data_IF_472306310013
#
_entry.id   IF_472306310013
#
_cell.length_a   1.000
_cell.length_b   1.000
_cell.length_c   1.000
_cell.angle_alpha   90.00
_cell.angle_beta   90.00
_cell.angle_gamma   90.00
#
_symmetry.space_group_name_H-M   'P 1'
#
loop_
_entity.id
_entity.type
_entity.pdbx_description
1 polymer ?
#
# COMPACT_ATOMS: atom_id res chain seq x y z
N UNK A 1 -9.09 -5.68 23.81
CA UNK A 1 -8.33 -7.05 23.93
C UNK A 1 -8.21 -7.60 22.30
N UNK A 2 -7.08 -7.98 22.40
CA UNK A 2 -6.71 -8.36 21.09
C UNK A 2 -6.78 -9.58 20.20
N UNK A 3 -7.97 -9.60 19.15
CA UNK A 3 -8.46 -10.90 18.33
C UNK A 3 -7.08 -11.30 17.73
N UNK A 4 -7.82 -12.85 18.22
CA UNK A 4 -6.59 -14.18 17.86
C UNK A 4 -7.15 -14.40 16.71
N UNK A 5 -6.48 -14.77 15.42
CA UNK A 5 -6.83 -15.06 14.13
C UNK A 5 -6.25 -14.03 12.91
N UNK A 6 -7.19 -14.24 11.81
CA UNK A 6 -7.09 -13.50 10.75
C UNK A 6 -7.38 -12.58 10.73
N UNK A 7 -7.31 -10.87 10.28
CA UNK A 7 -7.45 -10.27 10.04
C UNK A 7 -8.96 -9.99 9.29
N UNK A 8 -10.48 -9.32 9.83
CA UNK A 8 -11.25 -9.49 9.49
C UNK A 8 -11.58 -8.92 8.45
N UNK A 9 -11.63 -8.84 7.04
CA UNK A 9 -12.40 -8.33 5.75
C UNK A 9 -13.05 -7.60 6.03
N UNK A 10 -12.51 -5.96 5.56
CA UNK A 10 -13.50 -5.12 5.37
C UNK A 10 -14.83 -4.88 5.05
N UNK A 11 -16.33 -4.40 5.24
CA UNK A 11 -17.39 -5.06 5.03
C UNK A 11 -17.81 -4.72 3.95
N UNK A 12 -17.04 -3.80 2.95
CA UNK A 12 -17.57 -3.36 1.66
C UNK A 12 -17.06 -5.15 0.91
N UNK A 13 -15.83 -5.62 0.93
CA UNK A 13 -15.31 -6.79 0.12
C UNK A 13 -16.30 -7.64 0.78
N UNK A 14 -16.78 -7.62 2.33
CA UNK A 14 -17.67 -8.94 2.45
C UNK A 14 -19.69 -8.78 1.28
N UNK A 15 -19.61 -7.73 1.42
CA UNK A 15 -20.94 -7.25 1.03
C UNK A 15 -20.97 -7.62 -0.69
N UNK A 16 -19.74 -7.46 -1.39
CA UNK A 16 -19.70 -7.61 -2.48
C UNK A 16 -18.98 -9.31 -2.94
N UNK A 17 -18.19 -9.93 -2.30
CA UNK A 17 -18.65 -11.55 -2.23
C UNK A 17 -19.68 -12.15 -1.56
N UNK A 18 -20.92 -11.00 -1.42
CA UNK A 18 -22.11 -11.85 -1.22
C UNK A 18 -22.55 -12.71 0.40
N UNK A 19 -21.51 -12.43 0.96
CA UNK A 19 -21.28 -12.61 2.32
C UNK A 19 -21.83 -13.63 2.66
N UNK A 20 -20.93 -14.89 2.48
CA UNK A 20 -21.09 -16.74 2.01
C UNK A 20 -21.21 -17.11 3.52
N UNK A 21 -20.66 -16.45 4.64
CA UNK A 21 -21.06 -16.98 5.70
C UNK A 21 -21.93 -16.38 6.60
N UNK A 22 -22.45 -15.43 5.75
CA UNK A 22 -24.05 -15.31 6.84
C UNK A 22 -23.35 -14.36 8.12
N UNK A 23 -22.37 -14.25 8.13
CA UNK A 23 -22.37 -13.26 9.37
C UNK A 23 -22.40 -11.53 9.74
N UNK A 24 -23.20 -11.40 10.67
CA UNK A 24 -23.56 -9.79 10.95
C UNK A 24 -22.05 -9.14 10.44
N UNK A 25 -22.95 -7.78 9.11
CA UNK A 25 -22.15 -7.07 9.07
C UNK A 25 -21.83 -5.95 9.89
N UNK A 26 -20.03 -5.21 10.04
CA UNK A 26 -20.30 -4.08 10.89
C UNK A 26 -20.59 -3.08 10.20
N UNK A 27 -21.86 -2.43 10.06
CA UNK A 27 -22.01 -1.32 9.85
C UNK A 27 -21.36 0.25 10.75
N UNK A 28 -20.86 0.47 11.96
CA UNK A 28 -19.95 0.67 12.39
C UNK A 28 -18.53 1.18 11.54
N UNK A 29 -18.67 0.53 10.77
CA UNK A 29 -16.65 0.64 9.68
C UNK A 29 -16.95 2.12 10.05
N UNK A 30 -15.90 2.97 10.22
CA UNK A 30 -15.29 4.21 10.12
C UNK A 30 -14.90 4.22 8.21
N UNK A 31 -15.84 5.08 7.79
CA UNK A 31 -15.53 5.63 6.37
C UNK A 31 -15.00 6.77 5.96
N UNK A 32 -13.20 7.10 6.82
CA UNK A 32 -12.63 8.18 5.93
C UNK A 32 -12.69 8.73 4.81
N UNK A 33 -12.84 10.05 4.60
CA UNK A 33 -12.88 10.86 3.14
C UNK A 33 -11.63 10.68 2.32
N UNK A 34 -12.19 10.04 1.09
CA UNK A 34 -10.89 9.77 0.47
C UNK A 34 -10.03 10.78 -0.14
N UNK A 35 -9.01 11.23 0.71
CA UNK A 35 -8.76 12.84 0.53
C UNK A 35 -7.29 12.00 0.98
N UNK A 36 -6.16 12.74 0.03
CA UNK A 36 -4.94 12.54 -0.01
C UNK A 36 -4.14 12.96 1.41
N UNK A 37 -3.49 12.89 2.10
CA UNK A 37 -3.12 13.85 3.48
C UNK A 37 -2.01 14.62 2.79
N UNK A 38 -1.79 15.90 3.38
CA UNK A 38 -0.65 16.85 3.07
C UNK A 38 1.05 15.94 3.69
N UNK A 39 1.58 16.57 2.48
CA UNK A 39 2.93 15.44 2.76
C UNK A 39 3.59 16.40 4.01
N UNK A 40 4.10 15.59 5.57
CA UNK A 40 5.18 15.77 5.96
C UNK A 40 6.10 16.96 6.04
N UNK A 41 6.53 18.42 6.19
CA UNK A 41 7.74 18.56 6.36
C UNK A 41 8.53 17.93 6.67
N UNK A 42 8.71 17.30 7.54
CA UNK A 42 10.28 16.41 7.89
C UNK A 42 10.50 15.93 7.30
N UNK A 43 9.32 15.20 6.73
CA UNK A 43 10.42 14.36 5.29
C UNK A 43 11.71 14.74 4.56
N UNK A 44 12.33 13.59 4.47
CA UNK A 44 13.62 13.99 3.63
C UNK A 44 13.36 14.35 1.89
N UNK A 45 14.22 14.53 1.49
CA UNK A 45 13.87 15.42 -0.15
C UNK A 45 13.23 14.07 -0.99
N UNK A 46 13.85 13.11 -0.94
CA UNK A 46 13.48 12.19 -1.57
C UNK A 46 12.41 11.26 -1.14
N UNK A 47 12.35 11.25 0.03
CA UNK A 47 10.72 10.89 0.26
C UNK A 47 10.05 11.84 -0.14
N UNK A 48 10.15 13.29 0.08
CA UNK A 48 8.83 14.04 -0.55
C UNK A 48 8.59 13.71 -2.32
N UNK A 49 9.70 14.00 -2.84
CA UNK A 49 10.03 13.10 -4.17
C UNK A 49 8.06 12.01 -4.20
N UNK A 50 8.72 11.10 -3.77
CA UNK A 50 8.54 9.85 -3.87
C UNK A 50 6.80 9.63 -3.10
N UNK A 51 6.27 10.84 -2.25
CA UNK A 51 5.46 11.25 -1.60
C UNK A 51 4.45 11.58 -2.43
N UNK A 52 4.95 12.76 -3.43
CA UNK A 52 4.49 13.24 -4.47
C UNK A 52 4.02 12.89 -5.87
N UNK A 53 4.96 11.46 -5.99
CA UNK A 53 4.55 10.29 -7.21
C UNK A 53 3.38 9.50 -6.70
N UNK A 54 3.58 8.62 -5.60
CA UNK A 54 2.57 7.91 -5.20
C UNK A 54 1.09 8.66 -4.82
N UNK A 55 1.05 9.57 -3.31
CA UNK A 55 0.01 10.24 -3.31
C UNK A 55 -1.10 10.41 -4.17
N UNK A 56 -0.77 11.17 -5.59
CA UNK A 56 -1.96 11.02 -6.74
C UNK A 56 -2.98 10.05 -6.95
N UNK A 57 -1.71 8.86 -7.56
CA UNK A 57 -1.71 7.54 -8.00
C UNK A 57 -2.85 6.78 -6.74
N UNK A 58 -2.57 6.23 -5.43
CA UNK A 58 -3.13 6.03 -4.25
C UNK A 58 -4.90 7.07 -4.10
N UNK A 59 -4.47 8.30 -4.21
CA UNK A 59 -5.86 9.54 -3.91
C UNK A 59 -6.74 8.94 -5.23
N UNK A 60 -6.26 8.52 -6.51
CA UNK A 60 -6.56 8.30 -7.96
C UNK A 60 -7.64 6.76 -7.63
N UNK A 61 -7.06 6.22 -7.08
CA UNK A 61 -7.80 4.46 -6.90
C UNK A 61 -8.52 5.13 -5.32
N UNK A 62 -8.51 5.69 -4.57
CA UNK A 62 -9.63 6.42 -3.42
C UNK A 62 -8.75 5.23 -2.21
N UNK A 63 -8.00 5.03 -1.99
CA UNK A 63 -7.20 3.81 -1.12
C UNK A 63 -6.18 5.23 0.00
N UNK A 64 -5.95 5.89 -0.23
CA UNK A 64 -5.47 7.05 0.51
C UNK A 64 -6.53 7.72 1.04
N UNK A 65 -6.34 7.83 2.34
CA UNK A 65 -7.30 8.64 3.32
C UNK A 65 -6.22 9.87 4.45
N UNK A 66 -7.03 10.48 4.69
CA UNK A 66 -6.19 11.87 5.59
C UNK A 66 -5.89 10.94 7.34
N UNK A 67 -5.86 9.57 7.20
CA UNK A 67 -5.51 9.24 8.36
C UNK A 67 -4.29 8.15 8.21
N UNK A 68 -4.25 7.84 6.84
CA UNK A 68 -3.04 7.21 6.08
C UNK A 68 -1.97 7.77 6.51
N UNK A 69 -1.80 9.39 6.94
CA UNK A 69 -0.45 10.21 6.73
C UNK A 69 0.87 9.44 7.48
N UNK A 70 0.76 9.02 8.62
CA UNK A 70 1.79 8.39 9.48
C UNK A 70 2.28 7.13 8.53
N UNK A 71 1.45 6.10 8.04
CA UNK A 71 2.14 4.90 7.51
C UNK A 71 2.43 5.03 5.93
N UNK A 72 1.87 6.12 5.25
CA UNK A 72 1.91 6.73 4.02
C UNK A 72 3.87 7.29 3.96
N UNK A 73 3.80 8.20 5.44
CA UNK A 73 5.40 8.64 5.12
C UNK A 73 5.77 7.96 6.03
N UNK A 74 5.56 6.70 6.32
CA UNK A 74 6.85 5.70 6.45
C UNK A 74 7.14 4.77 5.47
N UNK A 75 5.81 4.82 4.61
CA UNK A 75 6.55 3.89 2.84
C UNK A 75 7.73 5.11 2.50
N UNK A 76 7.33 6.14 2.13
CA UNK A 76 7.98 7.09 1.55
C UNK A 76 9.62 7.31 2.22
N UNK A 77 9.14 7.21 3.83
CA UNK A 77 10.91 7.40 4.34
C UNK A 77 11.94 5.95 4.51
N UNK A 78 11.27 4.48 4.01
CA UNK A 78 11.32 3.57 3.89
C UNK A 78 12.34 3.47 2.59
N UNK A 79 11.14 3.72 1.37
CA UNK A 79 12.08 3.91 -0.02
C UNK A 79 13.27 5.00 0.11
N UNK A 80 13.34 6.10 0.82
CA UNK A 80 14.35 7.13 0.43
C UNK A 80 15.80 6.54 0.92
N UNK A 81 15.18 5.79 2.32
CA UNK A 81 16.45 5.50 3.13
C UNK A 81 16.85 4.21 1.89
N UNK A 82 16.40 3.48 1.63
CA UNK A 82 16.39 2.30 0.51
C UNK A 82 17.52 2.32 -0.17
N UNK A 83 17.03 3.47 -0.70
CA UNK A 83 17.13 4.27 -2.31
C UNK A 83 18.88 4.38 -1.97
N UNK A 84 18.95 5.16 -0.74
CA UNK A 84 20.16 5.79 -0.39
C UNK A 84 20.81 5.31 -0.20
N UNK A 85 20.59 3.90 1.00
CA UNK A 85 21.68 2.89 0.72
C UNK A 85 22.01 2.09 -0.87
N UNK A 86 21.30 1.65 -1.57
CA UNK A 86 21.49 1.07 -2.93
C UNK A 86 22.15 1.71 -3.63
N UNK A 87 22.17 3.56 -3.66
CA UNK A 87 22.96 3.90 -4.51
C UNK A 87 24.65 3.71 -3.32
N UNK A 88 24.64 3.74 -2.05
CA UNK A 88 25.80 3.65 -1.93
C UNK A 88 26.69 2.21 -2.32
N UNK A 89 25.73 1.45 -2.17
CA UNK A 89 26.36 0.28 -2.46
C UNK A 89 27.00 0.39 -3.97
N UNK A 90 26.58 1.06 -4.88
CA UNK A 90 26.50 0.72 -6.38
C UNK A 90 27.55 1.85 -6.28
N UNK A 91 27.96 2.53 -5.43
CA UNK A 91 29.52 3.58 -5.82
C UNK A 91 30.71 3.08 -5.07
N UNK A 92 30.15 1.87 -4.32
CA UNK A 92 31.17 1.08 -3.00
C UNK A 92 31.70 0.00 -3.12
N UNK A 93 30.42 -0.37 -3.94
CA UNK A 93 30.36 -2.25 -3.62
C UNK A 93 30.05 -2.83 -2.35
N UNK A 94 29.81 -4.04 -2.29
CA UNK A 94 28.79 -4.74 -1.28
C UNK A 94 30.46 -5.25 -0.12
N UNK A 95 31.44 -5.11 -0.66
CA UNK A 95 32.32 -5.25 0.56
C UNK A 95 33.23 -4.59 0.43
N UNK A 96 33.82 -4.55 1.39
CA UNK A 96 35.12 -3.71 1.69
C UNK A 96 36.21 -4.56 2.41
N UNK A 97 37.85 -3.92 2.30
CA UNK A 97 39.11 -4.60 2.66
C UNK A 97 39.30 -3.41 4.00
N UNK A 98 39.16 -4.00 5.03
CA UNK A 98 39.22 -2.94 6.10
C UNK A 98 40.62 -2.90 6.40
N UNK A 99 41.57 -2.19 7.26
CA UNK A 99 42.78 -1.68 7.25
C UNK A 99 43.66 -2.85 7.95
N UNK A 100 43.20 -4.06 8.42
CA UNK A 100 43.69 -5.25 8.97
C UNK A 100 43.66 -6.05 8.21
N UNK A 101 43.42 -5.83 6.78
CA UNK A 101 43.42 -6.90 5.79
C UNK A 101 42.36 -7.62 5.69
N UNK A 102 41.10 -7.90 6.23
CA UNK A 102 39.54 -8.35 6.15
C UNK A 102 38.82 -7.82 5.13
N UNK A 103 38.15 -8.93 4.46
CA UNK A 103 37.03 -8.54 3.31
C UNK A 103 35.95 -8.36 4.52
N UNK A 104 34.41 -7.37 4.47
CA UNK A 104 33.60 -7.22 5.64
C UNK A 104 32.76 -6.71 4.74
N UNK A 105 31.29 -7.61 4.67
CA UNK A 105 30.16 -6.30 3.81
C UNK A 105 29.89 -5.18 4.69
N UNK A 106 29.58 -3.96 3.53
CA UNK A 106 29.37 -2.57 3.89
C UNK A 106 28.30 -2.71 4.87
N UNK A 107 27.71 -1.86 5.84
CA UNK A 107 26.89 -1.79 6.62
C UNK A 107 25.21 -1.73 5.89
N UNK A 108 25.46 -0.45 4.87
CA UNK A 108 24.82 -0.40 3.89
C UNK A 108 23.94 -1.27 3.41
N UNK A 109 24.25 -2.68 2.83
CA UNK A 109 23.65 -4.14 2.50
C UNK A 109 22.72 -4.62 3.15
N UNK A 110 22.86 -4.69 4.79
CA UNK A 110 21.76 -4.48 5.92
C UNK A 110 20.93 -3.59 5.94
N UNK A 111 21.29 -2.42 5.75
CA UNK A 111 20.50 -1.44 5.96
C UNK A 111 19.32 -1.20 4.37
N UNK A 112 19.45 -1.69 3.25
CA UNK A 112 19.33 -2.11 2.11
C UNK A 112 17.89 -2.76 2.36
N UNK A 113 18.51 -4.15 2.67
CA UNK A 113 17.60 -5.38 3.12
C UNK A 113 16.50 -5.02 3.74
N UNK A 114 16.59 -4.73 5.26
CA UNK A 114 15.77 -3.97 6.39
C UNK A 114 14.90 -3.10 5.69
N UNK A 115 15.11 -1.76 5.27
CA UNK A 115 14.48 -1.07 4.39
C UNK A 115 13.08 -1.26 3.52
N UNK A 116 14.00 -2.39 1.96
CA UNK A 116 12.95 -2.76 1.50
C UNK A 116 12.32 -3.68 2.31
N UNK A 117 12.61 -4.44 3.46
CA UNK A 117 11.70 -5.69 3.78
C UNK A 117 10.19 -4.46 4.45
N UNK A 118 10.81 -3.56 4.94
CA UNK A 118 9.72 -2.60 5.81
C UNK A 118 8.48 -1.98 4.51
N UNK A 119 9.34 -1.40 3.57
CA UNK A 119 8.68 -0.94 2.46
C UNK A 119 7.77 -1.84 1.47
N UNK A 120 8.15 -3.14 1.34
CA UNK A 120 7.11 -4.47 0.95
C UNK A 120 5.91 -4.65 1.88
N UNK A 121 6.54 -4.56 3.29
CA UNK A 121 5.19 -4.38 3.63
C UNK A 121 3.72 -4.01 3.81
N UNK A 122 4.48 -2.13 3.97
CA UNK A 122 3.61 -0.75 3.23
C UNK A 122 3.03 -0.68 1.55
N UNK A 123 3.69 -2.04 1.07
CA UNK A 123 3.50 -1.80 -0.34
C UNK A 123 1.64 -3.32 -0.30
N UNK A 124 2.23 -4.08 0.31
CA UNK A 124 1.24 -4.84 0.84
C UNK A 124 -0.24 -4.16 1.56
N UNK A 125 -0.23 -3.62 2.62
CA UNK A 125 -0.91 -2.41 2.98
C UNK A 125 -1.51 -1.61 1.67
N UNK A 126 -0.82 -1.11 1.30
CA UNK A 126 -1.20 -0.09 0.63
C UNK A 126 -1.63 -0.68 -1.53
N UNK A 127 -1.86 -1.78 -0.99
CA UNK A 127 -2.52 -2.48 -2.68
C UNK A 127 -1.16 -2.29 -3.78
N UNK A 128 0.07 -1.87 -3.41
CA UNK A 128 0.90 -2.05 -4.17
C UNK A 128 1.92 -2.64 -5.28
N UNK A 129 0.88 -4.05 -4.46
CA UNK A 129 1.33 -5.05 -5.66
C UNK A 129 0.54 -5.85 -5.58
N UNK A 130 0.75 -6.94 -7.15
CA UNK A 130 -0.72 -7.35 -7.89
C UNK A 130 -1.71 -8.06 -6.67
N UNK A 131 -0.80 -9.07 -6.30
CA UNK A 131 -1.85 -9.90 -4.74
C UNK A 131 -2.28 -9.06 -4.08
N UNK A 132 -1.93 -7.75 -3.63
CA UNK A 132 -2.61 -7.10 -2.78
C UNK A 132 -3.84 -6.50 -3.68
N UNK A 133 -3.71 -5.70 -4.51
CA UNK A 133 -4.89 -5.07 -5.36
C UNK A 133 -5.54 -5.84 -5.66
N UNK A 134 -5.53 -7.33 -5.96
CA UNK A 134 -6.92 -8.20 -6.13
C UNK A 134 -7.60 -8.38 -4.78
N UNK A 135 -7.51 -7.58 -3.79
CA UNK A 135 -7.84 -7.83 -2.30
C UNK A 135 -8.47 -6.76 -2.05
N UNK A 136 -8.30 -5.55 -3.02
CA UNK A 136 -8.95 -3.89 -2.62
C UNK A 136 -10.03 -3.79 -3.84
N UNK A 137 -11.38 -3.91 -3.44
CA UNK A 137 -12.22 -3.50 -4.59
C UNK A 137 -12.09 -1.90 -3.81
N UNK A 138 -11.66 -1.27 -5.31
CA UNK A 138 -12.08 0.41 -5.82
C UNK A 138 -13.02 0.78 -6.10
N UNK A 139 -13.56 1.72 -5.63
CA UNK A 139 -15.17 1.78 -5.88
C UNK A 139 -14.69 2.98 -6.76
N UNK A 140 -14.44 2.40 -8.34
CA UNK A 140 -14.42 3.11 -9.16
C UNK A 140 -15.57 4.07 -9.97
N UNK A 141 -15.53 4.76 -10.25
CA UNK A 141 -16.92 5.06 -10.49
C UNK A 141 -17.16 4.62 -11.40
N UNK A 142 -16.85 3.37 -12.71
CA UNK A 142 -16.72 2.87 -14.04
C UNK A 142 -17.64 2.04 -13.78
N UNK A 143 -17.65 1.14 -12.40
CA UNK A 143 -18.61 -0.08 -12.36
C UNK A 143 -20.39 0.25 -12.43
N UNK A 144 -20.45 1.71 -12.18
CA UNK A 144 -22.04 1.39 -12.36
C UNK A 144 -22.92 1.56 -14.29
N UNK A 145 -21.77 1.79 -15.13
CA UNK A 145 -22.32 1.84 -16.29
C UNK A 145 -22.22 0.44 -16.74
N UNK A 146 -21.64 -0.57 -15.74
CA UNK A 146 -21.17 -2.14 -16.24
C UNK A 146 -22.95 -2.66 -15.44
N UNK A 147 -22.88 -2.18 -14.67
CA UNK A 147 -24.49 -2.30 -13.72
C UNK A 147 -25.78 -2.54 -14.51
N UNK A 148 -25.95 -1.36 -15.26
CA UNK A 148 -26.49 -0.93 -16.17
C UNK A 148 -27.11 -2.00 -17.43
N UNK A 149 -25.92 -2.60 -18.00
CA UNK A 149 -25.87 -3.21 -19.08
C UNK A 149 -26.71 -4.38 -18.54
N UNK A 150 -25.76 -5.27 -17.13
CA UNK A 150 -26.25 -6.20 -16.77
C UNK A 150 -27.70 -6.26 -16.30
N UNK A 151 -28.24 -5.31 -16.01
CA UNK A 151 -29.49 -5.26 -15.82
C UNK A 151 -30.69 -4.75 -16.95
N UNK A 152 -29.66 -4.73 -17.84
CA UNK A 152 -30.08 -4.80 -19.25
C UNK A 152 -30.64 -5.98 -20.00
N UNK A 153 -29.08 -6.89 -19.78
CA UNK A 153 -29.68 -8.30 -20.43
C UNK A 153 -30.01 -9.05 -19.50
N UNK A 154 -30.13 -9.15 -18.07
CA UNK A 154 -30.88 -9.55 -17.40
C UNK A 154 -32.87 -9.61 -17.54
N UNK A 155 -33.04 -7.99 -17.90
CA UNK A 155 -34.60 -8.02 -18.36
C UNK A 155 -35.27 -8.77 -19.89
N UNK A 156 -34.03 -8.61 -20.56
CA UNK A 156 -34.39 -9.08 -22.08
C UNK A 156 -34.46 -10.22 -22.19
N UNK A 157 -34.07 -11.35 -21.24
CA UNK A 157 -33.76 -12.58 -21.02
C UNK A 157 -35.33 -13.56 -21.08
N UNK A 158 -36.30 -12.65 -20.66
CA UNK A 158 -37.63 -13.45 -19.70
C UNK A 158 -38.60 -12.94 -21.31
N UNK A 159 -38.61 -14.03 -22.37
CA UNK A 159 -40.19 -14.07 -23.27
C UNK A 159 -39.93 -15.74 -23.79
#
# INVERSE_FOLDING_TARGET
MAQRGRKPKPTAVKMLEGNPGKRSLNTGEPKPEKKAPRCPAWLEDEAKKEWKRMAKQLEHLGILTEIDMAAFAGYCQAYARWKEAEEFITQHGTIVKTPSGYWQQVPQVSIAQTYLKIMNKFCEQFGLTPSARSRISTDSGEDKQNDEMELLLVKGGAK
#
